data_IF_575521325848
#
_entry.id   IF_575521325848
#
_cell.length_a   1.000
_cell.length_b   1.000
_cell.length_c   1.000
_cell.angle_alpha   90.00
_cell.angle_beta   90.00
_cell.angle_gamma   90.00
#
_symmetry.space_group_name_H-M   'P 1'
#
loop_
_entity.id
_entity.type
_entity.pdbx_description
1 polymer ?
#
# COMPACT_ATOMS: atom_id res chain seq x y z
N UNK A 1 18.32 -1.54 -29.30
CA UNK A 1 16.54 -1.69 -29.99
C UNK A 1 16.57 -0.10 -28.53
N UNK A 2 15.73 0.83 -29.03
CA UNK A 2 15.95 2.00 -28.38
C UNK A 2 14.64 1.90 -27.10
N UNK A 3 15.68 2.39 -25.99
CA UNK A 3 14.78 2.23 -24.73
C UNK A 3 13.86 3.21 -24.37
N UNK A 4 12.61 3.54 -24.82
CA UNK A 4 11.75 4.92 -24.49
C UNK A 4 10.42 4.17 -23.37
N UNK A 5 10.10 5.85 -22.76
CA UNK A 5 8.99 5.09 -21.86
C UNK A 5 8.13 5.96 -21.98
N UNK A 6 7.20 6.25 -22.32
CA UNK A 6 5.93 7.20 -22.49
C UNK A 6 5.12 7.48 -21.18
N UNK A 7 4.71 8.64 -20.91
CA UNK A 7 4.22 9.71 -19.84
C UNK A 7 2.74 9.94 -20.78
N UNK A 8 1.66 9.47 -20.24
CA UNK A 8 0.64 9.81 -20.81
C UNK A 8 0.36 11.40 -20.96
N UNK A 9 -0.40 12.39 -21.71
CA UNK A 9 -0.41 13.94 -21.49
C UNK A 9 -1.43 13.70 -20.28
N UNK A 10 -2.59 13.41 -19.67
CA UNK A 10 -3.25 13.40 -19.22
C UNK A 10 -2.67 13.32 -17.53
N UNK A 11 -1.85 12.71 -17.50
CA UNK A 11 -0.78 12.81 -16.45
C UNK A 11 -0.80 14.51 -15.54
N UNK A 12 -0.51 15.51 -16.27
CA UNK A 12 -0.15 17.25 -15.87
C UNK A 12 -2.00 16.91 -15.38
N UNK A 13 -2.90 16.44 -15.70
CA UNK A 13 -4.34 16.43 -15.55
C UNK A 13 -4.60 15.91 -14.08
N UNK A 14 -4.19 14.83 -13.61
CA UNK A 14 -4.23 13.91 -12.73
C UNK A 14 -3.93 14.71 -11.11
N UNK A 15 -5.08 14.61 -10.25
CA UNK A 15 -5.51 15.48 -9.26
C UNK A 15 -4.48 15.21 -8.10
N UNK A 16 -3.97 14.11 -7.79
CA UNK A 16 -2.67 13.89 -6.87
C UNK A 16 -1.36 14.32 -7.71
N UNK A 17 -1.22 14.51 -8.74
CA UNK A 17 0.10 15.12 -9.70
C UNK A 17 -0.06 16.77 -9.60
N UNK A 18 -1.03 17.44 -9.90
CA UNK A 18 -1.66 18.48 -9.22
C UNK A 18 -1.80 19.37 -7.98
N UNK A 19 -1.70 18.53 -6.94
CA UNK A 19 -1.19 18.77 -5.40
C UNK A 19 0.35 18.45 -4.87
N UNK A 20 0.98 18.09 -6.31
CA UNK A 20 2.77 17.68 -5.43
C UNK A 20 3.20 18.95 -5.77
N UNK A 21 4.53 19.68 -5.09
CA UNK A 21 5.33 20.55 -5.25
C UNK A 21 5.97 20.14 -6.76
N UNK A 22 6.80 21.31 -7.15
CA UNK A 22 7.76 20.56 -8.29
C UNK A 22 8.43 19.93 -8.37
N UNK A 23 8.76 19.83 -7.08
CA UNK A 23 10.05 19.10 -6.47
C UNK A 23 10.16 17.80 -6.81
N UNK A 24 8.51 17.31 -6.15
CA UNK A 24 7.81 15.98 -6.14
C UNK A 24 7.49 15.56 -7.12
N UNK A 25 7.23 16.11 -8.19
CA UNK A 25 6.72 15.66 -9.68
C UNK A 25 7.69 15.70 -10.66
N UNK A 26 8.84 16.54 -10.48
CA UNK A 26 9.98 16.31 -11.50
C UNK A 26 10.60 14.73 -10.76
N UNK A 27 10.73 14.17 -9.38
CA UNK A 27 11.23 12.99 -8.86
C UNK A 27 10.23 11.93 -9.32
N UNK A 28 8.93 12.07 -9.07
CA UNK A 28 7.81 11.15 -9.56
C UNK A 28 7.98 11.15 -11.23
N UNK A 29 8.14 12.05 -12.28
CA UNK A 29 8.52 11.91 -13.38
C UNK A 29 10.16 10.81 -13.74
N UNK A 30 10.75 11.08 -12.52
CA UNK A 30 11.90 10.63 -12.39
C UNK A 30 11.83 9.00 -12.32
N UNK A 31 11.03 8.89 -11.54
CA UNK A 31 10.96 7.92 -11.91
C UNK A 31 10.16 6.73 -12.15
N UNK A 32 9.17 7.05 -13.05
CA UNK A 32 9.04 6.49 -14.59
C UNK A 32 9.23 6.61 -15.34
N UNK A 33 10.34 7.49 -15.94
CA UNK A 33 11.05 7.70 -16.50
C UNK A 33 12.55 7.07 -16.71
N UNK A 34 13.17 6.78 -15.80
CA UNK A 34 14.74 6.74 -14.96
C UNK A 34 14.66 5.63 -15.98
N UNK A 35 16.45 5.96 -16.10
CA UNK A 35 17.30 5.06 -16.87
C UNK A 35 17.55 3.44 -16.17
N UNK A 36 16.80 3.00 -15.57
CA UNK A 36 16.62 1.88 -14.49
C UNK A 36 15.30 0.84 -14.62
N UNK A 37 14.61 1.86 -15.38
CA UNK A 37 12.95 1.29 -15.08
C UNK A 37 12.84 0.63 -15.81
N UNK A 38 11.83 -0.61 -15.79
CA UNK A 38 11.80 -1.84 -16.73
C UNK A 38 10.81 -1.88 -17.09
N UNK A 39 10.07 -2.78 -17.74
CA UNK A 39 8.07 -3.09 -18.05
C UNK A 39 7.61 -2.96 -17.23
N UNK A 40 8.33 -3.89 -16.07
CA UNK A 40 7.01 -4.62 -14.96
C UNK A 40 7.21 -3.67 -13.69
N UNK A 41 7.86 -2.38 -14.06
CA UNK A 41 7.71 -1.20 -12.99
C UNK A 41 8.06 -1.38 -11.62
N UNK A 42 9.24 -2.68 -11.55
CA UNK A 42 10.19 -3.07 -10.93
C UNK A 42 11.43 -2.97 -11.01
N UNK A 43 11.96 -2.43 -10.40
CA UNK A 43 13.49 -2.68 -10.51
C UNK A 43 14.43 -1.63 -9.00
N UNK A 44 15.83 -2.12 -9.29
CA UNK A 44 16.37 -1.23 -8.29
C UNK A 44 16.87 0.11 -9.03
N UNK A 45 16.62 1.01 -7.56
CA UNK A 45 17.12 2.02 -7.59
C UNK A 45 18.33 2.35 -6.91
N UNK A 46 19.33 2.54 -7.40
CA UNK A 46 20.72 3.16 -6.32
C UNK A 46 20.13 4.73 -6.45
N UNK A 47 20.00 5.04 -5.01
CA UNK A 47 20.15 6.20 -4.88
C UNK A 47 21.41 7.22 -5.07
N UNK A 48 22.08 6.57 -5.59
CA UNK A 48 23.63 7.28 -6.25
C UNK A 48 23.53 8.21 -7.42
N UNK A 49 22.92 7.26 -8.07
CA UNK A 49 22.46 7.58 -9.53
C UNK A 49 21.09 8.18 -9.08
N UNK A 50 20.66 8.37 -8.15
CA UNK A 50 19.02 8.99 -8.05
C UNK A 50 19.72 10.77 -8.10
N UNK A 51 20.87 10.60 -7.43
CA UNK A 51 21.64 11.99 -6.76
C UNK A 51 22.01 12.87 -8.10
N UNK A 52 22.64 11.63 -8.95
CA UNK A 52 23.67 12.28 -9.93
C UNK A 52 22.78 12.61 -11.10
N UNK A 53 21.44 11.79 -11.56
CA UNK A 53 20.67 11.98 -12.66
C UNK A 53 19.74 12.86 -12.44
N UNK A 54 19.36 13.67 -11.03
CA UNK A 54 17.95 14.73 -10.58
C UNK A 54 18.67 16.04 -10.12
N UNK A 55 20.23 15.45 -10.19
CA UNK A 55 21.02 16.60 -9.54
C UNK A 55 20.53 16.73 -7.75
N UNK A 56 20.03 16.48 -7.00
CA UNK A 56 19.72 16.35 -5.83
C UNK A 56 20.52 15.86 -4.97
N UNK A 57 20.85 16.11 -3.67
CA UNK A 57 21.70 15.22 -2.74
C UNK A 57 21.11 13.86 -2.23
N UNK A 58 21.58 13.41 -1.04
CA UNK A 58 21.80 11.91 -0.86
C UNK A 58 20.15 12.19 -0.27
N UNK A 59 20.12 13.51 1.01
CA UNK A 59 18.53 13.54 2.07
C UNK A 59 18.13 13.73 1.50
N UNK A 60 17.63 14.68 -0.02
CA UNK A 60 16.31 14.63 -0.55
C UNK A 60 16.00 13.57 -1.04
N UNK A 61 16.97 13.08 -1.86
CA UNK A 61 16.48 11.87 -2.60
C UNK A 61 15.62 10.50 -1.72
N UNK A 62 15.92 10.34 -0.53
CA UNK A 62 15.41 9.76 0.46
C UNK A 62 14.60 10.53 0.90
N UNK A 63 13.86 11.38 1.04
CA UNK A 63 13.32 12.03 1.69
C UNK A 63 12.18 12.32 0.76
N UNK A 64 12.13 12.48 -0.56
CA UNK A 64 11.67 12.16 -1.62
C UNK A 64 10.90 10.90 -1.87
N UNK A 65 11.86 9.91 -2.17
CA UNK A 65 11.55 8.57 -2.08
C UNK A 65 10.29 8.29 -0.99
N UNK A 66 10.57 8.43 0.74
CA UNK A 66 10.18 7.93 1.76
C UNK A 66 8.54 8.81 1.66
N UNK A 67 8.18 9.97 0.88
CA UNK A 67 7.36 10.72 0.46
C UNK A 67 6.41 9.87 -0.44
N UNK A 68 6.60 9.47 -1.28
CA UNK A 68 5.93 8.66 -2.14
C UNK A 68 5.90 7.35 -1.73
N UNK A 69 6.45 6.60 -0.68
CA UNK A 69 5.99 5.42 -0.06
C UNK A 69 5.12 5.62 1.10
N UNK A 70 4.98 6.71 1.33
CA UNK A 70 3.78 7.30 2.11
C UNK A 70 2.45 7.77 1.55
N UNK A 71 2.24 8.47 0.74
CA UNK A 71 1.34 8.67 -0.46
C UNK A 71 0.97 7.09 -1.23
N UNK A 72 1.65 6.03 -1.25
CA UNK A 72 1.02 4.33 -1.34
C UNK A 72 1.56 4.60 -3.31
N UNK A 73 2.40 5.73 -3.93
CA UNK A 73 2.72 5.45 -5.22
C UNK A 73 3.32 4.64 -5.94
N UNK A 74 4.44 4.00 -4.64
CA UNK A 74 5.55 3.03 -5.01
C UNK A 74 5.72 2.37 -3.20
N UNK A 75 6.09 1.31 -3.56
CA UNK A 75 6.70 0.58 -2.26
C UNK A 75 8.78 0.06 -2.80
N UNK A 76 9.12 0.46 -1.82
CA UNK A 76 10.72 0.70 -1.54
C UNK A 76 11.34 -0.36 -0.62
N UNK A 77 12.26 -1.51 -1.19
CA UNK A 77 12.68 -2.26 0.04
C UNK A 77 14.07 -1.72 0.09
N UNK A 78 14.40 -1.71 1.15
CA UNK A 78 15.72 -1.42 1.83
C UNK A 78 16.54 -2.42 1.73
N UNK A 79 16.84 -3.02 1.80
CA UNK A 79 17.57 -4.49 1.53
C UNK A 79 17.88 -5.06 0.11
N UNK A 80 16.73 -5.53 -0.45
CA UNK A 80 17.04 -5.16 -2.38
C UNK A 80 17.43 -4.39 -2.93
N UNK A 81 17.26 -2.99 -2.52
CA UNK A 81 16.99 -1.23 -3.01
C UNK A 81 16.18 -1.71 -4.25
N UNK A 82 15.09 -2.17 -4.48
CA UNK A 82 14.28 -2.72 -5.18
C UNK A 82 13.55 -1.75 -5.31
N UNK A 83 12.61 -1.26 -5.91
CA UNK A 83 11.34 -0.20 -6.19
C UNK A 83 10.26 -0.77 -7.09
N UNK A 84 8.87 -0.43 -6.47
CA UNK A 84 7.85 -0.99 -7.09
C UNK A 84 7.09 -0.05 -7.43
N UNK A 85 6.92 0.54 -8.70
CA UNK A 85 5.75 1.69 -8.64
C UNK A 85 4.39 1.41 -8.78
N UNK A 86 3.37 1.11 -8.11
CA UNK A 86 1.72 1.30 -8.33
C UNK A 86 1.16 1.52 -9.40
N UNK A 87 -0.21 0.84 -9.80
CA UNK A 87 -0.78 1.13 -10.48
C UNK A 87 0.37 1.28 -11.92
N UNK A 88 1.16 0.60 -11.90
CA UNK A 88 2.70 0.46 -13.27
C UNK A 88 1.71 0.60 -14.73
N UNK A 89 0.44 -1.10 -14.43
CA UNK A 89 0.09 -2.30 -15.43
C UNK A 89 -1.19 -0.73 -15.93
N UNK A 90 -2.24 0.15 -15.67
CA UNK A 90 -2.63 0.48 -16.17
C UNK A 90 -2.27 1.73 -16.98
N UNK A 91 -0.86 1.94 -17.26
CA UNK A 91 -0.14 2.99 -17.52
C UNK A 91 0.57 2.61 -18.77
N UNK A 92 1.08 1.08 -18.43
CA UNK A 92 2.71 0.59 -19.42
C UNK A 92 1.90 -0.86 -19.16
N UNK A 93 0.45 -0.86 -20.38
CA UNK A 93 0.21 -2.79 -20.14
C UNK A 93 0.80 -3.24 -21.13
N UNK A 94 0.44 -4.30 -20.92
CA UNK A 94 0.88 -5.74 -21.58
C UNK A 94 0.11 -6.30 -22.37
N UNK A 95 -0.02 -5.49 -23.88
CA UNK A 95 -0.48 -5.76 -25.21
C UNK A 95 -0.33 -7.13 -26.01
N UNK A 96 1.28 -7.02 -25.82
CA UNK A 96 1.45 -8.29 -26.89
C UNK A 96 2.92 -9.37 -26.05
N UNK A 97 2.54 -10.08 -27.07
CA UNK A 97 3.99 -11.37 -26.37
C UNK A 97 4.98 -10.86 -26.04
N UNK A 98 5.41 -10.14 -26.95
CA UNK A 98 6.92 -9.77 -27.21
C UNK A 98 7.06 -8.47 -25.35
N UNK A 99 6.06 -7.76 -25.51
CA UNK A 99 6.59 -7.21 -24.16
C UNK A 99 6.27 -8.00 -22.87
N UNK A 100 5.52 -9.12 -22.82
CA UNK A 100 5.25 -10.19 -22.19
C UNK A 100 6.48 -11.05 -22.09
N UNK A 101 6.91 -11.44 -23.16
CA UNK A 101 8.63 -12.07 -22.39
C UNK A 101 9.21 -11.18 -22.27
N UNK A 102 9.10 -9.73 -22.60
CA UNK A 102 10.41 -8.67 -21.35
C UNK A 102 10.17 -8.69 -19.93
N UNK A 103 8.51 -8.52 -19.86
CA UNK A 103 8.26 -8.80 -18.50
C UNK A 103 8.66 -10.01 -17.67
N UNK A 104 8.19 -10.69 -18.52
CA UNK A 104 8.69 -12.07 -17.45
C UNK A 104 10.49 -12.34 -17.45
N UNK A 105 11.27 -11.76 -18.55
CA UNK A 105 12.78 -12.03 -18.21
C UNK A 105 13.07 -10.60 -17.64
N UNK A 106 12.47 -9.52 -17.36
CA UNK A 106 12.54 -8.91 -15.90
C UNK A 106 12.14 -8.84 -14.77
N UNK A 107 10.87 -9.55 -14.36
CA UNK A 107 10.59 -10.58 -12.88
C UNK A 107 11.57 -11.96 -12.72
N UNK A 108 12.01 -12.61 -13.88
CA UNK A 108 13.12 -13.46 -12.73
C UNK A 108 14.50 -12.80 -12.78
N UNK A 109 14.73 -11.74 -13.20
CA UNK A 109 15.60 -10.83 -11.99
C UNK A 109 15.97 -10.07 -10.60
N UNK A 110 14.48 -10.02 -10.71
CA UNK A 110 13.72 -9.18 -9.14
C UNK A 110 14.20 -10.04 -8.11
N UNK A 111 14.94 -9.97 -7.20
CA UNK A 111 15.14 -10.27 -6.19
C UNK A 111 13.89 -10.46 -4.96
N UNK A 112 13.39 -9.55 -4.84
CA UNK A 112 12.20 -9.47 -3.95
C UNK A 112 10.80 -10.14 -4.33
N UNK A 113 10.42 -11.03 -3.84
CA UNK A 113 9.48 -12.20 -4.21
C UNK A 113 8.02 -11.66 -3.79
N UNK A 114 8.05 -10.89 -2.39
CA UNK A 114 6.89 -9.90 -2.62
C UNK A 114 6.31 -9.18 -3.80
N UNK A 115 7.08 -8.50 -4.18
CA UNK A 115 6.67 -7.72 -5.26
C UNK A 115 6.05 -8.61 -6.32
N UNK A 116 6.92 -9.53 -6.78
CA UNK A 116 6.37 -10.47 -8.10
C UNK A 116 4.80 -10.83 -8.05
N UNK A 117 5.14 -11.42 -6.35
CA UNK A 117 3.67 -11.99 -5.96
C UNK A 117 2.63 -10.40 -6.41
N UNK A 118 2.98 -9.61 -5.90
CA UNK A 118 2.05 -8.35 -5.75
C UNK A 118 1.33 -7.93 -7.19
N UNK A 119 2.82 -8.05 -8.02
CA UNK A 119 2.66 -7.84 -9.18
C UNK A 119 1.53 -8.84 -10.02
N UNK A 120 1.82 -10.20 -9.49
CA UNK A 120 1.11 -10.95 -10.63
C UNK A 120 -0.50 -10.99 -9.88
N UNK A 121 -0.62 -10.92 -8.54
CA UNK A 121 -1.61 -10.36 -8.39
C UNK A 121 -2.58 -9.18 -9.34
N UNK A 122 -2.27 -8.47 -9.54
CA UNK A 122 -2.92 -7.06 -9.96
C UNK A 122 -2.73 -7.93 -11.40
N UNK A 123 -2.02 -8.28 -11.82
CA UNK A 123 -2.08 -8.91 -13.84
C UNK A 123 -3.48 -9.86 -13.54
N UNK A 124 -4.19 -10.49 -12.29
CA UNK A 124 -5.10 -11.34 -12.23
C UNK A 124 -6.02 -10.31 -11.87
N UNK A 125 -6.43 -9.26 -11.20
CA UNK A 125 -7.25 -8.60 -10.89
C UNK A 125 -7.63 -7.49 -11.68
N UNK A 126 -6.52 -7.31 -13.03
CA UNK A 126 -7.24 -6.78 -13.99
C UNK A 126 -6.88 -7.46 -15.29
N UNK A 127 -7.51 -9.08 -15.53
CA UNK A 127 -7.87 -9.74 -15.91
C UNK A 127 -6.73 -9.94 -17.33
N UNK A 128 -5.15 -9.38 -17.05
CA UNK A 128 -4.28 -9.52 -18.14
C UNK A 128 -3.79 -10.40 -18.84
N UNK A 129 -4.23 -10.78 -20.18
CA UNK A 129 -4.04 -12.02 -21.07
C UNK A 129 -2.31 -12.58 -21.01
N UNK A 130 -1.60 -12.86 -19.61
CA UNK A 130 -0.18 -12.95 -19.67
C UNK A 130 -0.21 -14.98 -19.75
N UNK A 131 -0.25 -15.66 -21.12
CA UNK A 131 -0.10 -17.00 -20.34
C UNK A 131 1.28 -17.62 -20.31
N UNK A 132 2.54 -16.49 -20.26
CA UNK A 132 3.91 -17.15 -20.55
C UNK A 132 3.94 -17.15 -18.77
N UNK A 133 3.28 -15.70 -18.41
CA UNK A 133 3.91 -15.27 -17.08
C UNK A 133 3.19 -16.97 -15.99
N UNK A 134 2.12 -16.69 -16.57
CA UNK A 134 1.13 -17.90 -15.45
C UNK A 134 2.18 -19.31 -15.73
N UNK A 135 2.49 -19.48 -17.20
CA UNK A 135 3.35 -20.79 -17.15
C UNK A 135 4.76 -21.09 -16.42
N UNK A 136 5.16 -19.96 -16.27
CA UNK A 136 6.44 -19.68 -15.79
C UNK A 136 6.54 -19.83 -13.80
N UNK A 137 5.61 -18.64 -13.54
CA UNK A 137 5.78 -18.20 -11.71
C UNK A 137 4.35 -19.54 -11.35
N UNK A 138 3.27 -19.85 -12.03
CA UNK A 138 1.81 -20.67 -11.85
C UNK A 138 1.07 -18.94 -11.86
N UNK A 139 -0.04 -19.82 -11.83
CA UNK A 139 -0.98 -18.72 -11.30
C UNK A 139 -0.65 -18.30 -9.30
N UNK A 140 -0.71 -17.30 -9.53
CA UNK A 140 -1.05 -17.26 -7.85
C UNK A 140 -1.74 -17.54 -7.17
N UNK A 141 -1.62 -18.93 -6.29
CA UNK A 141 -2.90 -19.20 -5.93
C UNK A 141 -3.55 -18.06 -4.88
N UNK A 142 -5.27 -18.46 -5.28
CA UNK A 142 -5.93 -17.72 -4.29
C UNK A 142 -5.41 -18.30 -2.98
N UNK A 143 -4.62 -17.49 -2.37
CA UNK A 143 -3.97 -18.33 -1.13
C UNK A 143 -5.39 -17.87 0.13
N UNK A 144 -6.23 -18.09 -0.22
CA UNK A 144 -6.46 -19.22 1.50
C UNK A 144 -4.94 -19.50 1.77
N UNK A 145 -4.63 -19.13 2.73
CA UNK A 145 -4.77 -19.84 4.15
C UNK A 145 -3.64 -20.80 4.18
N UNK A 146 -2.81 -21.07 3.89
CA UNK A 146 -1.33 -22.25 4.10
C UNK A 146 0.27 -21.86 3.33
N UNK A 147 0.62 -21.46 4.04
CA UNK A 147 2.37 -21.79 4.50
C UNK A 147 3.54 -21.88 3.87
N UNK A 148 4.24 -20.89 3.81
CA UNK A 148 5.59 -21.66 4.10
C UNK A 148 6.26 -20.82 5.86
N UNK A 149 5.39 -21.35 6.87
CA UNK A 149 5.95 -21.60 8.38
C UNK A 149 6.16 -20.49 9.03
N UNK A 150 5.35 -19.11 9.38
CA UNK A 150 5.65 -18.83 10.74
C UNK A 150 4.20 -19.16 11.62
N UNK A 151 3.94 -20.32 12.42
CA UNK A 151 3.02 -20.50 12.92
C UNK A 151 1.95 -19.31 13.42
N UNK A 152 1.12 -19.39 13.03
CA UNK A 152 -0.20 -18.30 14.01
C UNK A 152 -1.41 -18.98 12.68
N UNK A 153 -2.33 -19.91 13.48
CA UNK A 153 -3.94 -20.06 12.82
C UNK A 153 -4.92 -19.52 12.51
N UNK A 154 -4.91 -19.47 11.56
CA UNK A 154 -6.38 -19.12 10.36
C UNK A 154 -7.85 -19.51 10.94
N UNK A 155 -8.23 -18.68 11.83
CA UNK A 155 -9.67 -18.71 11.82
C UNK A 155 -10.40 -17.99 10.70
N UNK A 156 -11.10 -18.57 10.05
CA UNK A 156 -12.21 -17.91 9.16
C UNK A 156 -12.47 -16.97 9.65
N UNK A 157 -12.85 -15.50 9.43
CA UNK A 157 -13.69 -14.65 9.68
C UNK A 157 -15.11 -15.15 8.98
N UNK A 158 -16.25 -16.14 9.87
CA UNK A 158 -16.85 -16.47 9.52
C UNK A 158 -17.56 -15.10 10.19
N UNK A 159 -18.92 -14.94 9.56
CA UNK A 159 -19.82 -13.49 10.07
C UNK A 159 -20.22 -12.85 11.44
N UNK A 160 -19.60 -13.45 12.21
CA UNK A 160 -19.61 -13.04 14.34
C UNK A 160 -18.44 -12.61 14.64
N UNK A 161 -17.39 -12.15 13.97
CA UNK A 161 -16.41 -11.10 14.18
C UNK A 161 -17.37 -9.81 15.24
N UNK A 162 -16.56 -9.37 16.18
CA UNK A 162 -16.73 -8.13 16.30
C UNK A 162 -16.52 -7.27 15.38
N UNK A 163 -17.41 -6.38 15.40
CA UNK A 163 -17.30 -4.89 14.65
C UNK A 163 -16.89 -5.46 12.78
N UNK A 164 -17.04 -6.19 12.23
CA UNK A 164 -17.05 -6.63 11.08
C UNK A 164 -17.64 -5.38 10.01
N UNK A 165 -18.70 -4.92 10.49
CA UNK A 165 -19.07 -3.50 9.61
C UNK A 165 -17.88 -2.47 9.74
N UNK A 166 -16.69 -2.16 10.23
CA UNK A 166 -15.37 -1.24 10.30
C UNK A 166 -15.17 -1.93 9.36
N UNK A 167 -14.37 -3.03 8.70
CA UNK A 167 -14.01 -3.84 7.61
C UNK A 167 -14.67 -3.33 6.43
N UNK A 168 -16.39 -4.05 6.40
CA UNK A 168 -16.33 -3.66 5.28
C UNK A 168 -16.98 -1.96 4.74
N UNK A 169 -17.13 -1.27 5.69
CA UNK A 169 -17.25 0.54 5.16
C UNK A 169 -16.10 0.75 4.85
N UNK A 170 -14.51 0.34 5.48
CA UNK A 170 -13.28 0.71 4.87
C UNK A 170 -12.87 0.00 3.18
N UNK A 171 -13.17 -1.28 3.19
CA UNK A 171 -13.40 -1.59 2.43
C UNK A 171 -13.97 -0.93 0.58
N UNK A 172 -15.55 -0.56 1.10
CA UNK A 172 -15.98 0.10 0.35
C UNK A 172 -16.58 1.40 0.20
N UNK A 173 -15.39 2.23 0.60
CA UNK A 173 -15.51 3.58 0.69
C UNK A 173 -13.94 4.12 0.66
N UNK A 174 -13.13 3.41 1.34
CA UNK A 174 -11.56 4.51 1.44
C UNK A 174 -10.51 3.55 0.58
N UNK A 175 -10.05 1.89 1.15
CA UNK A 175 -9.64 1.36 0.06
C UNK A 175 -9.28 -0.19 0.08
N UNK A 176 -8.67 -1.19 -0.43
CA UNK A 176 -8.82 -2.80 -0.42
C UNK A 176 -8.31 -2.96 1.00
N UNK A 177 -8.52 -3.78 1.63
CA UNK A 177 -8.28 -4.12 3.32
C UNK A 177 -6.76 -5.00 2.99
N UNK A 178 -5.78 -4.62 2.90
CA UNK A 178 -4.22 -5.05 3.24
C UNK A 178 -4.39 -5.89 4.67
N UNK A 179 -3.32 -6.63 4.73
CA UNK A 179 -3.12 -7.58 6.31
C UNK A 179 -3.12 -6.88 6.62
N UNK A 180 -1.95 -5.29 6.73
CA UNK A 180 -1.53 -4.06 7.37
C UNK A 180 -2.40 -3.47 7.90
N UNK A 181 -3.75 -3.25 7.06
CA UNK A 181 -4.83 -2.20 7.79
C UNK A 181 -5.84 -2.96 8.51
N UNK A 182 -5.91 -4.27 8.09
CA UNK A 182 -6.38 -5.08 8.73
C UNK A 182 -5.97 -5.19 10.13
N UNK A 183 -4.57 -5.20 10.56
CA UNK A 183 -3.91 -5.37 11.20
C UNK A 183 -3.89 -3.96 12.08
N UNK A 184 -3.66 -3.15 11.85
CA UNK A 184 -4.08 -1.75 12.38
C UNK A 184 -5.25 -1.16 12.65
N UNK A 185 -6.41 -1.51 11.83
CA UNK A 185 -8.14 -1.49 12.28
C UNK A 185 -7.78 -2.51 13.49
N UNK A 186 -7.93 -3.44 13.75
CA UNK A 186 -7.75 -4.53 15.24
C UNK A 186 -7.42 -4.04 16.26
N UNK A 187 -6.02 -3.42 15.98
CA UNK A 187 -5.20 -2.57 17.20
C UNK A 187 -6.29 -1.07 17.34
N UNK A 188 -6.98 -0.76 16.73
CA UNK A 188 -7.36 0.76 16.89
C UNK A 188 -9.33 0.19 17.34
N UNK A 189 -9.39 -0.69 16.52
CA UNK A 189 -10.71 -1.25 17.24
C UNK A 189 -10.68 -1.69 19.02
N UNK A 190 -9.56 -1.89 19.43
CA UNK A 190 -9.44 -2.51 20.51
C UNK A 190 -8.98 -1.23 21.75
N UNK A 191 -8.49 -0.44 21.01
CA UNK A 191 -8.40 0.85 21.69
C UNK A 191 -9.16 1.43 21.71
N UNK A 192 -10.17 1.76 21.23
CA UNK A 192 -10.69 2.74 21.18
C UNK A 192 -12.22 2.51 21.16
N UNK A 193 -12.58 0.94 21.06
CA UNK A 193 -14.05 0.41 20.13
C UNK A 193 -14.34 0.72 18.56
N UNK A 194 -15.12 -0.29 18.06
CA UNK A 194 -15.38 -0.06 16.37
C UNK A 194 -16.03 0.52 16.34
N UNK A 195 -17.22 1.05 17.24
CA UNK A 195 -18.03 2.32 16.66
C UNK A 195 -16.92 3.56 16.64
N UNK A 196 -16.05 3.96 17.06
CA UNK A 196 -15.89 5.57 16.96
C UNK A 196 -14.60 4.82 15.74
N UNK A 197 -13.97 3.67 15.86
CA UNK A 197 -13.15 3.42 14.27
C UNK A 197 -14.30 3.61 13.23
N UNK A 198 -15.48 2.83 12.98
CA UNK A 198 -16.13 3.50 12.44
C UNK A 198 -16.86 5.12 11.95
N UNK A 199 -16.87 5.41 13.23
CA UNK A 199 -16.95 7.12 12.87
C UNK A 199 -16.18 7.91 12.25
N UNK A 200 -14.95 7.88 12.59
CA UNK A 200 -13.73 8.09 12.21
C UNK A 200 -13.53 7.79 11.03
N UNK A 201 -13.64 6.50 9.98
CA UNK A 201 -13.75 6.10 8.83
C UNK A 201 -14.62 6.93 8.17
N UNK A 202 -16.20 7.22 8.56
CA UNK A 202 -17.22 8.35 8.26
C UNK A 202 -16.78 9.40 7.64
N UNK A 203 -16.73 10.43 9.20
CA UNK A 203 -15.84 11.23 8.41
C UNK A 203 -14.04 11.56 7.58
N UNK A 204 -13.54 11.17 7.59
CA UNK A 204 -12.56 10.65 6.57
C UNK A 204 -13.23 10.14 5.15
N UNK A 205 -14.17 9.70 4.69
CA UNK A 205 -14.98 9.99 3.94
C UNK A 205 -15.84 10.78 3.61
N UNK A 206 -16.34 11.70 4.32
CA UNK A 206 -17.39 13.25 4.46
C UNK A 206 -16.12 13.93 3.85
N UNK A 207 -14.87 14.25 4.19
CA UNK A 207 -14.08 14.72 3.78
C UNK A 207 -13.28 14.99 2.87
N UNK A 208 -13.85 13.89 1.90
CA UNK A 208 -13.08 13.53 1.02
C UNK A 208 -11.32 12.84 1.09
N UNK A 209 -11.39 12.87 2.49
CA UNK A 209 -9.64 12.05 2.82
C UNK A 209 -9.57 11.05 3.29
N UNK A 210 -9.97 10.08 2.28
CA UNK A 210 -9.81 8.47 2.36
C UNK A 210 -8.61 8.43 2.77
N UNK A 211 -7.75 8.41 3.63
CA UNK A 211 -6.83 7.75 3.84
C UNK A 211 -6.54 7.30 5.55
N UNK A 212 -6.09 6.08 5.80
CA UNK A 212 -5.73 5.91 7.03
C UNK A 212 -5.11 6.41 7.79
N UNK A 213 -4.37 7.27 7.34
CA UNK A 213 -3.43 8.17 8.02
C UNK A 213 -4.17 9.17 8.90
N UNK A 214 -5.37 9.99 7.72
CA UNK A 214 -6.50 10.90 8.67
C UNK A 214 -7.22 10.24 9.32
N UNK A 215 -7.67 9.02 9.39
CA UNK A 215 -8.15 8.33 10.15
C UNK A 215 -7.70 8.27 11.15
N UNK A 216 -6.38 7.81 11.32
CA UNK A 216 -5.50 7.65 12.96
C UNK A 216 -5.25 8.80 13.36
N UNK A 217 -5.30 10.07 12.32
CA UNK A 217 -5.41 11.30 12.93
C UNK A 217 -6.90 11.44 13.93
N UNK A 218 -7.55 11.39 13.48
CA UNK A 218 -8.99 11.11 14.31
C UNK A 218 -8.74 10.73 15.23
N UNK A 219 -8.83 9.70 15.04
CA UNK A 219 -8.81 8.70 16.43
C UNK A 219 -7.42 8.75 17.67
N UNK A 220 -6.75 9.42 17.08
CA UNK A 220 -4.92 10.10 18.22
C UNK A 220 -5.84 11.25 19.21
N UNK A 221 -6.47 11.92 17.73
CA UNK A 221 -7.27 13.75 18.36
C UNK A 221 -8.12 13.42 19.47
N UNK A 222 -9.19 12.22 19.47
CA UNK A 222 -10.35 11.85 20.30
C UNK A 222 -9.64 11.00 21.66
N UNK A 223 -7.87 10.05 21.48
CA UNK A 223 -7.90 9.62 23.01
C UNK A 223 -7.43 10.89 23.58
N UNK A 224 -6.69 11.66 22.90
CA UNK A 224 -5.98 12.98 23.39
C UNK A 224 -7.42 13.70 24.40
N UNK A 225 -8.13 14.10 23.30
CA UNK A 225 -9.37 14.87 24.23
C UNK A 225 -9.95 13.61 25.35
N UNK A 226 -9.87 12.62 25.17
CA UNK A 226 -10.54 11.18 26.06
C UNK A 226 -9.59 11.13 27.15
N UNK A 227 -8.83 11.86 27.93
CA UNK A 227 -8.06 11.71 29.31
C UNK A 227 -9.24 11.78 30.17
N UNK A 228 -10.56 10.86 30.21
CA UNK A 228 -11.80 11.04 31.34
C UNK A 228 -12.19 10.20 30.97
N UNK A 229 -12.43 8.89 30.16
CA UNK A 229 -13.21 7.91 30.40
C UNK A 229 -12.01 6.71 30.06
N UNK A 230 -11.35 6.54 30.18
CA UNK A 230 -10.42 4.59 30.77
C UNK A 230 -11.42 4.05 31.07
N UNK A 231 -12.09 2.39 30.52
CA UNK A 231 -12.78 1.77 31.14
C UNK A 231 -12.34 1.37 32.13
N UNK A 232 -12.40 1.16 33.15
CA UNK A 232 -12.80 0.51 34.55
C UNK A 232 -13.10 -0.66 34.54
N UNK A 233 -12.47 -2.15 34.69
CA UNK A 233 -12.33 -2.92 34.97
C UNK A 233 -11.50 -3.22 36.43
N UNK A 234 -12.07 -3.24 37.72
CA UNK A 234 -12.12 -4.46 38.55
C UNK A 234 -13.27 -3.90 39.23
N UNK A 235 -13.88 -5.74 39.51
CA UNK A 235 -13.58 -6.27 41.03
C UNK A 235 -14.36 -5.50 41.89
N UNK A 236 -16.10 -6.52 42.38
CA UNK A 236 -16.51 -5.98 43.80
C UNK A 236 -15.24 -6.34 44.71
N UNK A 237 -15.30 -5.77 45.49
CA UNK A 237 -14.95 -6.13 47.06
C UNK A 237 -15.39 -4.85 47.94
N UNK A 238 -16.35 -5.34 48.66
CA UNK A 238 -17.10 -4.45 49.51
C UNK A 238 -15.81 -4.07 50.44
N UNK A 239 -16.17 -2.51 51.15
CA UNK A 239 -16.07 -2.45 52.91
C UNK A 239 -17.01 -1.33 53.12
N UNK A 240 -17.52 -0.57 53.78
CA UNK A 240 -18.08 -0.37 54.99
C UNK A 240 -18.01 1.49 54.56
N UNK A 241 -19.31 1.36 55.48
CA UNK A 241 -20.29 2.46 55.55
C UNK A 241 -19.56 3.40 56.46
N UNK A 242 -18.99 4.95 56.38
CA UNK A 242 -19.07 5.50 58.09
C UNK A 242 -20.33 6.41 58.11
N UNK A 243 -20.66 7.38 58.78
CA UNK A 243 -21.04 6.86 59.93
C UNK A 243 -22.47 6.44 60.86
#
# INVERSE_FOLDING_TARGET
MAVYRNVQVNFWQDEFILDLTPEERYFYIYLLTGTKTKQCGIYVLPKRVAELETGYNMETVEKLLNRFVEYGKILYDAETKELYIINWLHYNPILNKNVEKCVLRELKTVKNKEFVHMFLRKCLEEEWKIPLLWQYFGMPEEEDNSSLEVVVEEEEIEEDTPHGEVYKFYEQHISSLSPYIVKELKEWIQRVSGERVLEALKIAFEHNKRTLAYVKGILRNWCKKGQGNLIEGKEGEVCLHDP
#
